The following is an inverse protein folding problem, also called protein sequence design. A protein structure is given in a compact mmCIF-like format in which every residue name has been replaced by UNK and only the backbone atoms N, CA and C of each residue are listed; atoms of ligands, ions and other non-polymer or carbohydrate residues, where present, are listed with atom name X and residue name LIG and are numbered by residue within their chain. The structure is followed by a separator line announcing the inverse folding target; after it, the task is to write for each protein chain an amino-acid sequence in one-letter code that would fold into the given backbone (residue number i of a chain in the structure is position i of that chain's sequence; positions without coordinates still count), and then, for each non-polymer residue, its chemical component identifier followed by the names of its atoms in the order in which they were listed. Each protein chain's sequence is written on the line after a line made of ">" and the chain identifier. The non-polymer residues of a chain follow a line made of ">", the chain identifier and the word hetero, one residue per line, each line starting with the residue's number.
data_IF_778481931970
#
_entry.id   IF_778481931970
#
_cell.length_a   1.000
_cell.length_b   1.000
_cell.length_c   1.000
_cell.angle_alpha   90.00
_cell.angle_beta   90.00
_cell.angle_gamma   90.00
#
_symmetry.space_group_name_H-M   'P 1'
#
loop_
_entity.id
_entity.type
_entity.pdbx_description
1 polymer ?
#
# COMPACT_ATOMS: atom_id res chain seq x y z
N UNK A 1 -15.81 -7.30 14.80
CA UNK A 1 -17.40 -6.84 13.80
C UNK A 1 -16.48 -5.70 12.60
N UNK A 2 -16.73 -6.49 11.17
CA UNK A 2 -16.14 -6.23 10.36
C UNK A 2 -16.31 -4.50 9.97
N UNK A 3 -15.64 -3.42 9.71
CA UNK A 3 -16.19 -2.19 9.18
C UNK A 3 -15.40 -2.31 7.72
N UNK A 4 -16.29 -1.27 6.78
CA UNK A 4 -15.89 -0.65 6.13
C UNK A 4 -14.86 0.82 6.01
N UNK A 5 -13.63 0.74 5.51
CA UNK A 5 -13.03 1.95 5.74
C UNK A 5 -13.28 2.71 4.41
N UNK A 6 -13.42 3.94 4.62
CA UNK A 6 -13.01 5.01 3.77
C UNK A 6 -11.78 5.96 3.80
N UNK A 7 -11.00 6.69 3.02
CA UNK A 7 -10.14 7.65 2.80
C UNK A 7 -10.06 7.65 1.93
N UNK A 8 -9.10 9.09 2.03
CA UNK A 8 -8.59 10.19 0.08
C UNK A 8 -9.77 10.54 -0.35
N UNK A 9 -10.78 10.59 0.27
CA UNK A 9 -11.77 11.25 -0.86
C UNK A 9 -11.39 12.52 -1.49
N UNK A 10 -11.85 13.20 -2.05
CA UNK A 10 -12.19 14.03 -3.13
C UNK A 10 -11.80 15.60 -2.51
N UNK A 11 -12.88 15.55 -1.49
CA UNK A 11 -13.29 16.80 -1.07
C UNK A 11 -11.92 16.84 0.42
N UNK A 12 -11.82 16.23 1.16
CA UNK A 12 -10.83 15.84 2.17
C UNK A 12 -9.83 14.74 1.79
N UNK A 13 -8.46 14.72 1.49
CA UNK A 13 -7.90 13.57 1.33
C UNK A 13 -6.60 12.63 2.54
N UNK A 14 -7.65 14.06 3.79
CA UNK A 14 -6.58 13.02 5.12
C UNK A 14 -7.65 12.44 5.56
N UNK A 15 -8.71 12.62 5.62
CA UNK A 15 -9.83 12.09 6.38
C UNK A 15 -9.88 10.68 6.14
N UNK A 16 -10.35 9.94 7.38
CA UNK A 16 -10.68 8.33 6.91
C UNK A 16 -12.12 8.20 7.88
N UNK A 17 -12.89 7.86 7.62
CA UNK A 17 -14.33 7.45 7.59
C UNK A 17 -14.46 5.67 7.55
N UNK A 18 -14.77 5.70 8.77
CA UNK A 18 -15.52 4.46 9.13
C UNK A 18 -16.91 4.10 8.68
N UNK A 19 -17.95 3.12 8.30
CA UNK A 19 -19.12 2.49 8.08
C UNK A 19 -19.43 2.08 9.62
N UNK A 20 -20.67 2.18 9.84
CA UNK A 20 -21.50 1.43 11.15
C UNK A 20 -20.91 -0.06 10.85
N UNK A 21 -20.60 -0.50 11.89
CA UNK A 21 -20.14 -2.34 11.99
C UNK A 21 -21.21 -3.28 11.49
N UNK A 22 -20.93 -3.72 10.38
CA UNK A 22 -21.68 -4.50 10.18
C UNK A 22 -22.88 -4.11 8.76
N UNK A 23 -22.53 -2.26 8.88
CA UNK A 23 -23.50 -1.99 7.96
C UNK A 23 -22.39 -1.54 6.55
N UNK A 24 -21.91 -1.74 5.56
CA UNK A 24 -21.07 -1.40 4.92
C UNK A 24 -21.46 -0.45 3.95
N UNK A 25 -22.62 -0.30 3.67
CA UNK A 25 -23.35 0.76 2.73
C UNK A 25 -23.22 2.27 3.58
N UNK A 26 -23.32 1.91 5.22
CA UNK A 26 -23.63 3.37 5.46
C UNK A 26 -22.61 4.02 6.26
N UNK A 27 -22.25 5.31 6.01
CA UNK A 27 -21.03 5.38 6.59
C UNK A 27 -21.37 6.38 8.19
N UNK A 28 -20.66 6.14 9.16
CA UNK A 28 -21.26 6.85 10.45
C UNK A 28 -20.62 8.42 10.74
N UNK A 29 -21.34 9.00 10.25
CA UNK A 29 -21.07 10.52 10.11
C UNK A 29 -20.66 11.17 11.81
N UNK A 30 -19.78 11.87 12.28
CA UNK A 30 -19.19 12.55 13.52
C UNK A 30 -17.83 11.50 13.71
N UNK A 31 -17.58 10.21 13.37
CA UNK A 31 -16.57 9.71 13.77
C UNK A 31 -15.38 9.65 12.71
N UNK A 32 -15.82 10.88 12.38
CA UNK A 32 -14.15 11.21 11.15
C UNK A 32 -12.62 11.09 12.07
N UNK A 33 -11.78 10.70 11.37
CA UNK A 33 -10.27 10.70 12.13
C UNK A 33 -9.42 11.01 11.35
N UNK A 34 -8.84 11.94 11.61
CA UNK A 34 -7.82 12.60 11.31
C UNK A 34 -6.34 12.21 11.71
N UNK A 35 -5.70 10.91 10.96
CA UNK A 35 -4.79 9.85 11.48
C UNK A 35 -3.60 10.98 11.57
N UNK A 36 -3.01 11.95 10.86
CA UNK A 36 -2.16 12.69 10.75
C UNK A 36 -3.03 14.23 11.37
N UNK A 37 -2.20 15.07 11.99
CA UNK A 37 -2.90 16.40 12.85
C UNK A 37 -2.81 17.33 11.33
N UNK A 38 -1.52 16.78 10.50
CA UNK A 38 -1.29 18.03 9.29
C UNK A 38 -2.19 17.99 8.15
N UNK A 39 -3.13 16.89 8.15
CA UNK A 39 -4.23 16.64 6.89
C UNK A 39 -3.61 15.55 5.71
N UNK A 40 -2.44 15.45 5.99
CA UNK A 40 -1.49 14.67 5.01
C UNK A 40 -2.71 13.41 4.03
N UNK A 41 -2.72 13.90 3.10
CA UNK A 41 -3.14 13.12 1.87
C UNK A 41 -3.10 11.27 2.47
N UNK A 42 -3.87 10.56 2.51
CA UNK A 42 -3.85 8.81 3.15
C UNK A 42 -3.51 8.37 1.15
N UNK A 43 -2.66 7.61 1.21
CA UNK A 43 -2.04 7.41 0.64
C UNK A 43 -2.59 5.69 0.31
N UNK A 44 -2.84 5.26 1.55
CA UNK A 44 -3.12 3.56 1.26
C UNK A 44 -3.52 2.92 2.76
N UNK A 45 -4.31 1.95 3.03
CA UNK A 45 -5.20 1.18 4.01
C UNK A 45 -4.66 0.00 3.88
N UNK A 46 -4.54 -1.17 5.15
CA UNK A 46 -3.78 -2.38 5.39
C UNK A 46 -4.58 -2.47 7.07
N UNK A 47 -5.58 -3.57 7.02
CA UNK A 47 -5.91 -4.16 8.23
C UNK A 47 -4.99 -5.18 8.35
N UNK A 48 -4.74 -5.01 9.42
CA UNK A 48 -4.06 -5.92 10.27
C UNK A 48 -4.68 -6.89 11.56
N UNK A 49 -4.71 -7.51 12.49
CA UNK A 49 -5.07 -8.02 13.71
C UNK A 49 -5.14 -6.89 14.66
N UNK A 50 -3.78 -6.32 14.46
CA UNK A 50 -3.62 -5.34 15.52
C UNK A 50 -4.67 -3.99 15.43
N UNK A 51 -5.05 -3.73 14.35
CA UNK A 51 -5.60 -2.51 13.93
C UNK A 51 -5.30 -2.23 12.34
N UNK A 52 -5.80 -1.20 11.70
CA UNK A 52 -5.90 -0.67 10.71
C UNK A 52 -4.58 0.41 10.78
N UNK A 53 -3.74 0.14 9.35
CA UNK A 53 -2.62 1.02 9.03
C UNK A 53 -3.21 1.50 8.07
N UNK A 54 -2.57 3.22 8.45
CA UNK A 54 -3.36 4.21 7.54
C UNK A 54 -1.92 4.64 7.28
N UNK A 55 -1.69 4.65 5.55
CA UNK A 55 -0.09 5.21 5.07
C UNK A 55 -0.68 6.50 4.55
N UNK A 56 0.27 7.40 4.88
CA UNK A 56 0.29 8.74 4.25
C UNK A 56 2.04 8.84 3.16
N UNK A 57 2.18 9.57 2.43
CA UNK A 57 3.55 9.38 1.53
C UNK A 57 4.56 9.13 2.45
N UNK A 58 4.42 9.98 3.94
CA UNK A 58 5.74 10.33 4.82
C UNK A 58 5.86 9.07 5.90
N UNK A 59 4.54 8.82 6.46
CA UNK A 59 4.03 8.30 7.70
C UNK A 59 3.37 6.81 7.77
N UNK A 60 3.28 6.20 8.80
CA UNK A 60 2.47 5.39 9.00
C UNK A 60 1.92 5.09 10.32
N UNK A 61 0.76 5.43 10.02
CA UNK A 61 -0.43 5.51 11.65
C UNK A 61 -1.21 4.08 11.68
N UNK A 62 -1.64 3.99 12.86
CA UNK A 62 -2.29 2.61 13.78
C UNK A 62 -3.84 3.05 14.31
N UNK A 63 -4.42 2.79 13.72
CA UNK A 63 -5.81 3.00 14.12
C UNK A 63 -6.32 1.88 14.50
N UNK A 64 -6.88 1.60 15.96
CA UNK A 64 -7.27 0.48 16.78
C UNK A 64 -8.33 0.98 17.62
N UNK A 65 -9.31 0.36 17.94
CA UNK A 65 -10.75 0.79 18.98
C UNK A 65 -9.94 1.66 20.33
N UNK A 66 -10.80 2.52 20.27
CA UNK A 66 -10.54 3.17 21.80
C UNK A 66 -10.96 2.78 22.89
N UNK A 67 -11.71 3.04 24.27
CA UNK A 67 -11.60 2.96 25.52
C UNK A 67 -12.86 3.34 25.41
N UNK A 68 -13.80 4.49 25.16
CA UNK A 68 -14.95 5.05 25.34
C UNK A 68 -16.10 4.73 24.01
N UNK A 69 -17.18 5.28 24.77
CA UNK A 69 -18.23 5.29 23.23
C UNK A 69 -17.95 6.54 22.44
N UNK A 70 -17.33 7.60 23.29
CA UNK A 70 -17.22 8.81 23.08
C UNK A 70 -15.94 8.96 21.54
N UNK A 71 -14.78 8.27 22.14
CA UNK A 71 -13.85 8.26 21.33
C UNK A 71 -13.80 6.32 20.82
N UNK A 72 -14.53 6.36 19.82
CA UNK A 72 -14.78 4.82 19.17
C UNK A 72 -13.15 4.39 18.66
N UNK A 73 -12.08 5.18 18.06
CA UNK A 73 -10.78 4.86 17.88
C UNK A 73 -10.29 5.82 18.33
N UNK A 74 -8.58 5.14 18.36
CA UNK A 74 -7.82 5.66 18.57
C UNK A 74 -6.71 5.58 17.56
N UNK A 75 -6.02 7.26 17.17
CA UNK A 75 -5.16 6.80 16.63
C UNK A 75 -3.64 7.31 16.99
N UNK A 76 -2.52 6.40 16.22
CA UNK A 76 -1.23 6.77 17.10
C UNK A 76 -0.37 6.56 15.96
N UNK A 77 0.84 7.39 15.82
CA UNK A 77 1.94 7.54 14.48
C UNK A 77 2.77 5.61 15.23
N UNK A 78 2.47 4.82 13.84
CA UNK A 78 3.16 3.57 14.09
C UNK A 78 4.46 3.94 13.49
N UNK A 79 4.92 4.63 12.71
CA UNK A 79 6.06 4.84 11.96
C UNK A 79 6.45 6.67 11.27
N UNK A 80 7.08 7.44 11.95
CA UNK A 80 7.23 8.75 11.61
C UNK A 80 7.47 9.37 10.41
N UNK A 81 8.82 8.13 9.91
CA UNK A 81 9.25 8.58 8.53
C UNK A 81 9.19 7.90 7.40
N UNK A 82 8.59 6.54 7.35
CA UNK A 82 8.24 5.95 6.10
C UNK A 82 6.72 5.69 6.14
N UNK A 83 6.58 5.80 4.76
CA UNK A 83 5.16 6.01 3.99
C UNK A 83 4.93 5.04 3.08
N UNK A 84 3.88 5.30 2.23
CA UNK A 84 3.62 4.58 0.93
C UNK A 84 3.19 5.53 -0.09
N UNK A 85 4.14 5.58 -1.37
CA UNK A 85 4.06 6.22 -2.20
C UNK A 85 3.32 6.11 -3.50
N UNK A 86 2.77 4.97 -3.07
CA UNK A 86 1.92 3.61 -4.25
C UNK A 86 0.51 2.71 -3.59
N UNK A 87 -0.37 3.20 -3.22
CA UNK A 87 -1.04 2.58 -2.65
C UNK A 87 -1.51 1.27 -2.97
N UNK A 88 -1.54 0.59 -4.89
CA UNK A 88 -1.29 -0.29 -5.33
C UNK A 88 -0.23 -1.13 -5.42
N UNK A 89 0.59 -0.77 -4.26
CA UNK A 89 2.16 -1.56 -4.31
C UNK A 89 2.29 -2.19 -2.88
N UNK A 90 1.10 -2.15 -2.08
CA UNK A 90 0.74 -3.17 -0.55
C UNK A 90 0.22 -4.21 -1.11
N UNK A 91 0.62 -5.17 -0.55
CA UNK A 91 0.66 -6.41 -0.38
C UNK A 91 1.34 -7.35 0.58
N UNK A 92 0.72 -8.36 1.10
CA UNK A 92 1.24 -9.77 1.96
C UNK A 92 1.86 -10.46 1.62
N UNK A 93 2.54 -11.42 1.71
CA UNK A 93 3.32 -12.48 1.56
C UNK A 93 2.50 -13.54 2.33
N UNK A 94 3.08 -14.65 1.77
CA UNK A 94 2.58 -16.07 2.57
C UNK A 94 3.00 -16.03 4.00
N UNK A 95 3.99 -15.59 4.24
CA UNK A 95 4.69 -16.05 5.65
C UNK A 95 4.07 -14.56 6.45
N UNK A 96 3.33 -14.05 6.65
CA UNK A 96 2.54 -12.68 7.31
C UNK A 96 3.47 -11.30 6.82
N UNK A 97 3.91 -11.09 5.71
CA UNK A 97 5.29 -10.05 5.80
C UNK A 97 4.27 -8.46 4.76
N UNK A 98 4.59 -7.86 5.48
CA UNK A 98 3.55 -7.12 4.12
C UNK A 98 4.70 -6.12 3.89
N UNK A 99 4.62 -5.92 2.50
CA UNK A 99 5.73 -4.97 1.46
C UNK A 99 5.19 -4.12 0.53
N UNK A 100 5.26 -3.07 0.30
CA UNK A 100 5.09 -2.18 -0.21
C UNK A 100 6.36 -0.98 -0.66
N UNK A 101 5.96 0.10 -1.81
CA UNK A 101 6.51 0.99 -2.31
C UNK A 101 6.85 1.99 -1.62
N UNK A 102 8.26 2.44 -0.97
CA UNK A 102 7.65 4.00 -0.45
C UNK A 102 8.43 5.08 -1.10
N UNK A 103 9.03 5.95 -0.55
CA UNK A 103 9.48 7.83 -1.76
C UNK A 103 11.19 6.85 -1.98
N UNK A 104 11.46 6.07 -1.61
CA UNK A 104 13.11 5.82 -1.71
C UNK A 104 13.37 4.38 -1.83
N UNK A 105 12.69 3.70 -1.75
CA UNK A 105 12.49 2.20 -2.30
C UNK A 105 11.54 1.46 -1.54
N UNK A 106 11.92 0.24 -1.63
CA UNK A 106 10.68 -0.80 -0.84
C UNK A 106 11.30 -1.08 0.07
N UNK A 107 10.05 -1.25 1.22
CA UNK A 107 9.56 -1.29 2.55
C UNK A 107 9.02 -2.67 3.07
N UNK A 108 9.67 -3.03 3.80
CA UNK A 108 8.85 -4.34 4.15
C UNK A 108 8.38 -4.16 6.16
N UNK A 109 7.24 -5.24 6.62
CA UNK A 109 7.26 -4.91 7.86
C UNK A 109 6.57 -6.36 8.23
N UNK A 110 7.32 -6.93 9.37
CA UNK A 110 7.48 -8.80 9.87
C UNK A 110 6.42 -8.65 10.89
N UNK A 111 5.65 -7.80 11.15
CA UNK A 111 4.48 -7.93 12.14
C UNK A 111 5.37 -7.20 13.67
N UNK A 112 6.53 -6.82 13.61
CA UNK A 112 7.37 -6.42 14.85
C UNK A 112 7.90 -4.93 14.43
N UNK A 113 8.70 -4.78 13.31
CA UNK A 113 9.20 -3.93 12.78
C UNK A 113 9.41 -3.02 11.39
N UNK A 114 8.93 -1.89 10.34
CA UNK A 114 9.30 -1.56 9.39
C UNK A 114 10.85 -1.65 8.87
N UNK A 115 11.13 -1.84 7.79
CA UNK A 115 12.49 -2.30 7.57
C UNK A 115 12.43 -1.89 5.88
N UNK A 116 13.93 -1.06 5.66
CA UNK A 116 13.86 -1.02 3.84
C UNK A 116 14.13 -2.23 3.41
N UNK A 117 13.93 -3.14 2.72
CA UNK A 117 13.78 -4.30 2.19
C UNK A 117 14.93 -3.83 0.75
N UNK A 118 15.43 -2.86 0.57
CA UNK A 118 15.82 -2.61 -1.48
C UNK A 118 17.20 -2.31 -0.85
N UNK A 119 17.45 -2.37 -0.22
CA UNK A 119 18.95 -1.54 0.40
C UNK A 119 20.23 -2.06 -0.85
N UNK A 120 20.03 -3.57 -0.79
CA UNK A 120 21.14 -4.06 -2.17
C UNK A 120 20.99 -3.50 -3.13
N UNK A 121 19.67 -3.05 -3.76
CA UNK A 121 19.09 -2.61 -5.86
C UNK A 121 18.98 -1.39 -5.46
N UNK A 122 19.53 -0.42 -4.40
CA UNK A 122 19.60 1.01 -4.36
C UNK A 122 19.60 1.90 -5.76
N UNK A 123 20.89 1.30 -6.63
CA UNK A 123 20.88 1.70 -7.86
C UNK A 123 19.95 1.93 -8.59
N UNK A 124 19.12 0.64 -8.77
CA UNK A 124 18.14 0.51 -9.86
C UNK A 124 16.49 1.53 -8.99
N UNK A 125 16.01 1.08 -7.55
CA UNK A 125 15.09 1.41 -7.52
C UNK A 125 15.14 3.54 -7.28
N UNK A 126 16.27 4.00 -7.10
CA UNK A 126 16.54 5.25 -7.46
C UNK A 126 16.28 5.71 -9.06
N UNK A 127 16.26 4.79 -10.00
CA UNK A 127 15.98 5.30 -11.39
C UNK A 127 14.02 5.45 -11.01
N UNK A 128 13.40 4.89 -10.00
CA UNK A 128 12.01 4.81 -10.20
C UNK A 128 11.76 6.55 -9.84
N UNK A 129 10.42 6.51 -11.45
CA UNK A 129 9.87 7.89 -11.65
C UNK A 129 9.25 8.43 -10.44
N UNK A 130 9.72 9.04 -9.70
CA UNK A 130 8.58 10.14 -8.17
C UNK A 130 7.31 10.53 -8.77
N UNK A 131 7.10 10.90 -9.62
CA UNK A 131 6.33 11.95 -10.47
C UNK A 131 5.37 10.47 -10.75
N UNK A 132 5.29 9.51 -11.21
CA UNK A 132 4.58 8.29 -11.51
C UNK A 132 4.88 7.22 -10.43
N UNK A 133 4.85 7.14 -9.32
CA UNK A 133 4.82 6.63 -8.26
C UNK A 133 3.58 5.66 -8.01
N UNK A 134 2.56 7.07 -7.77
CA UNK A 134 1.32 6.71 -7.55
C UNK A 134 0.84 5.24 -8.65
N UNK A 135 1.37 5.06 -9.85
CA UNK A 135 1.09 4.16 -10.71
C UNK A 135 1.38 2.88 -10.67
N UNK A 136 2.22 2.63 -10.00
CA UNK A 136 3.11 1.31 -9.44
C UNK A 136 1.74 0.87 -9.03
N UNK A 137 2.11 -0.82 -9.27
CA UNK A 137 1.21 -1.91 -8.72
C UNK A 137 1.74 -2.79 -8.17
N UNK A 138 1.42 -3.87 -7.61
CA UNK A 138 1.67 -4.99 -7.00
C UNK A 138 0.83 -6.11 -6.74
N UNK A 139 1.23 -7.09 -7.26
CA UNK A 139 0.89 -8.65 -6.18
C UNK A 139 1.64 -9.68 -5.41
N UNK A 140 1.43 -10.58 -4.56
CA UNK A 140 1.57 -11.24 -4.05
C UNK A 140 1.11 -12.18 -4.88
N UNK A 141 2.14 -13.22 -5.56
CA UNK A 141 1.83 -14.88 -6.39
C UNK A 141 2.24 -15.81 -5.04
N UNK A 142 1.05 -16.31 -4.55
CA UNK A 142 1.53 -17.82 -4.12
C UNK A 142 2.05 -18.98 -4.78
N UNK A 143 1.82 -18.99 -6.06
CA UNK A 143 2.53 -20.20 -6.21
C UNK A 143 3.64 -20.36 -6.40
N UNK A 144 4.36 -19.11 -7.35
CA UNK A 144 5.91 -18.91 -6.99
C UNK A 144 6.56 -18.19 -5.14
N UNK A 145 5.56 -17.85 -4.42
CA UNK A 145 5.98 -16.92 -3.53
C UNK A 145 6.31 -15.49 -3.33
N UNK A 146 6.23 -14.79 -4.76
CA UNK A 146 7.13 -13.64 -4.91
C UNK A 146 5.96 -12.71 -4.93
N UNK A 147 6.23 -11.58 -4.42
CA UNK A 147 5.87 -10.34 -4.62
C UNK A 147 6.71 -9.86 -5.65
N UNK A 148 5.80 -9.19 -6.59
CA UNK A 148 6.15 -8.44 -7.98
C UNK A 148 5.35 -7.37 -7.61
N UNK A 149 6.21 -6.00 -8.19
CA UNK A 149 5.80 -4.67 -8.57
C UNK A 149 6.02 -3.95 -9.59
N UNK A 150 5.17 -3.78 -10.66
CA UNK A 150 5.31 -2.50 -11.35
C UNK A 150 5.51 -1.39 -11.47
N UNK A 151 6.61 -0.81 -11.91
CA UNK A 151 6.95 0.25 -11.80
C UNK A 151 7.43 0.97 -13.39
N UNK A 152 7.22 2.96 -12.95
CA UNK A 152 7.73 3.18 -13.75
C UNK A 152 9.07 3.53 -13.70
N UNK A 153 10.09 3.30 -14.57
CA UNK A 153 11.37 4.07 -14.83
C UNK A 153 11.80 4.65 -15.09
N UNK A 154 13.11 5.19 -14.98
CA UNK A 154 13.67 6.46 -16.17
C UNK A 154 12.13 7.64 -15.98
N UNK A 155 12.40 7.97 -17.96
CA UNK A 155 10.96 8.80 -18.18
C UNK A 155 10.27 8.20 -18.73
N UNK A 156 9.96 6.84 -18.51
CA UNK A 156 8.89 6.07 -18.61
C UNK A 156 7.69 6.49 -18.03
N UNK A 157 6.64 6.63 -18.86
CA UNK A 157 5.03 7.75 -18.97
C UNK A 157 4.41 5.76 -18.39
N UNK A 158 4.79 5.36 -18.46
CA UNK A 158 4.28 3.47 -18.35
C UNK A 158 5.17 2.51 -17.24
N UNK A 159 4.59 1.62 -16.72
CA UNK A 159 5.13 0.55 -15.97
C UNK A 159 6.11 -0.37 -16.63
N UNK A 160 7.45 -0.02 -16.70
CA UNK A 160 8.12 -0.69 -17.81
C UNK A 160 9.29 -1.61 -17.47
N UNK A 161 9.11 -1.64 -16.15
CA UNK A 161 10.04 -2.50 -14.88
C UNK A 161 9.42 -3.36 -14.01
N UNK A 162 9.76 -4.61 -13.83
CA UNK A 162 9.01 -5.13 -12.66
C UNK A 162 10.21 -6.15 -11.32
N UNK A 163 9.82 -5.39 -10.16
CA UNK A 163 10.89 -5.90 -9.42
C UNK A 163 10.02 -7.04 -8.71
N UNK A 164 10.62 -7.90 -8.35
CA UNK A 164 10.42 -9.61 -8.22
C UNK A 164 10.86 -9.60 -6.53
N UNK A 165 10.48 -9.69 -5.64
CA UNK A 165 11.16 -10.29 -3.91
C UNK A 165 10.43 -11.35 -3.46
N UNK A 166 11.46 -12.65 -3.71
CA UNK A 166 11.23 -13.71 -2.98
C UNK A 166 10.78 -13.89 -1.25
N UNK A 167 11.53 -12.95 -0.32
CA UNK A 167 11.70 -13.10 1.01
C UNK A 167 13.16 -13.01 0.95
N UNK A 168 14.38 -13.46 0.52
CA UNK A 168 15.44 -13.22 0.14
C UNK A 168 16.01 -12.39 -0.58
N UNK A 169 15.71 -11.78 -1.72
CA UNK A 169 16.61 -11.10 -2.76
C UNK A 169 15.24 -10.86 -3.98
N UNK A 170 16.18 -9.92 -4.54
CA UNK A 170 15.68 -9.20 -5.35
C UNK A 170 15.94 -9.65 -6.98
N UNK A 171 14.90 -9.67 -7.86
CA UNK A 171 15.57 -9.68 -9.16
C UNK A 171 14.39 -8.50 -9.93
N UNK A 172 14.96 -8.44 -11.46
CA UNK A 172 14.12 -7.30 -12.55
C UNK A 172 13.97 -7.98 -13.66
N UNK A 173 12.68 -7.59 -14.09
CA UNK A 173 11.96 -7.87 -15.15
C UNK A 173 11.66 -7.13 -16.19
N UNK A 174 12.33 -6.94 -17.16
CA UNK A 174 12.23 -6.05 -18.02
C UNK A 174 11.03 -6.25 -19.58
N UNK A 175 10.22 -7.40 -19.61
CA UNK A 175 9.71 -8.04 -20.20
C UNK A 175 7.77 -7.76 -20.26
N UNK A 176 7.58 -7.23 -19.69
CA UNK A 176 6.02 -6.90 -18.82
C UNK A 176 6.16 -5.69 -18.52
N UNK A 177 5.24 -4.38 -19.36
CA UNK A 177 4.04 -3.36 -18.82
C UNK A 177 3.05 -3.33 -19.14
N UNK A 178 2.74 -3.73 -17.56
CA UNK A 178 1.26 -3.64 -16.76
C UNK A 178 0.79 -2.30 -16.33
N UNK A 179 -0.18 -1.85 -16.78
CA UNK A 179 -1.02 -1.03 -16.37
C UNK A 179 -1.75 -1.03 -14.88
N UNK A 180 -1.88 -2.35 -14.29
CA UNK A 180 -2.92 -2.80 -13.33
C UNK A 180 -2.51 -4.37 -13.20
N UNK A 181 -2.52 -4.94 -11.37
CA UNK A 181 -2.87 -5.96 -11.17
C UNK A 181 -3.54 -6.83 -10.48
N UNK A 182 -4.18 -7.59 -10.38
CA UNK A 182 -4.75 -8.64 -9.45
C UNK A 182 -4.33 -10.13 -9.17
N UNK A 183 -4.73 -10.09 -7.81
CA UNK A 183 -4.87 -11.53 -8.07
C UNK A 183 -6.15 -12.87 -7.45
N UNK A 184 -6.36 -13.79 -8.49
CA UNK A 184 -7.57 -14.25 -8.17
C UNK A 184 -8.30 -14.28 -6.67
N UNK A 185 -9.28 -14.52 -6.41
CA UNK A 185 -9.73 -14.90 -5.25
C UNK A 185 -9.09 -15.91 -4.18
N UNK A 186 -9.08 -16.72 -4.61
CA UNK A 186 -7.95 -18.06 -4.27
C UNK A 186 -6.64 -17.53 -3.54
N UNK A 187 -6.81 -16.31 -4.04
CA UNK A 187 -4.90 -15.85 -4.09
C UNK A 187 -3.84 -16.73 -4.86
N UNK A 188 -4.22 -17.71 -5.70
CA UNK A 188 -3.40 -18.62 -6.31
C UNK A 188 -2.78 -17.89 -8.06
N UNK A 189 -3.31 -17.35 -8.40
CA UNK A 189 -2.91 -16.31 -9.93
C UNK A 189 -2.86 -14.92 -9.67
N UNK A 190 -2.11 -14.70 -10.56
CA UNK A 190 -1.64 -13.08 -10.58
C UNK A 190 -2.04 -12.42 -12.16
N UNK A 191 -3.18 -11.76 -12.28
CA UNK A 191 -3.66 -11.26 -13.56
C UNK A 191 -3.16 -10.16 -13.55
N UNK A 192 -2.07 -9.48 -14.85
CA UNK A 192 -1.93 -8.23 -15.18
C UNK A 192 -2.77 -8.12 -16.62
N UNK A 193 -3.01 -6.38 -16.85
CA UNK A 193 -3.49 -5.53 -17.85
C UNK A 193 -2.48 -4.49 -18.10
N UNK A 194 -2.34 -4.60 -19.54
CA UNK A 194 -1.61 -3.75 -20.04
C UNK A 194 -2.69 -2.46 -20.73
N UNK A 195 -2.22 -1.26 -20.46
CA UNK A 195 -3.07 -0.15 -21.41
C UNK A 195 -2.80 -0.61 -22.71
N UNK A 196 -3.32 -0.84 -23.92
CA UNK A 196 -3.25 -1.04 -25.34
C UNK A 196 -2.79 0.31 -26.15
N UNK A 197 -1.98 0.71 -26.10
CA UNK A 197 -1.06 1.88 -27.60
C UNK A 197 -1.97 1.78 -28.19
N UNK A 198 -3.41 2.94 -28.45
CA UNK A 198 -3.46 2.88 -29.53
C UNK A 198 -2.60 3.67 -29.99
N UNK A 199 -1.98 3.52 -31.04
CA UNK A 199 -1.45 3.89 -31.86
C UNK A 199 -1.89 5.02 -32.81
#
# INVERSE_FOLDING_TARGET
>A
MGRLWIANTRSDPGILVPSFPGRWGTLQEGMEIFPDASGAEITGLWSTEGGLFVFTEQSIYLVQPGYSGDQPFRSSTFHPSVGCAAPSSIAEMSNGMLVWLGIDGFYGFDGKQVAKISTQIKDVTSRISRARAKQATAAFDSESGEYRCWVAIDDSVFNNMCFVFDGNGWRQRTDATLAGVCTTRDHKKVHGWSRACNR
#
